data_IF_838941138912
#
_entry.id   IF_838941138912
#
_cell.length_a   1.000
_cell.length_b   1.000
_cell.length_c   1.000
_cell.angle_alpha   90.00
_cell.angle_beta   90.00
_cell.angle_gamma   90.00
#
_symmetry.space_group_name_H-M   'P 1'
#
loop_
_entity.id
_entity.type
_entity.pdbx_description
1 polymer ?
#
# COMPACT_ATOMS: atom_id res chain seq x y z
N UNK A 1 -50.51 -55.43 26.90
CA UNK A 1 -50.78 -53.43 27.16
C UNK A 1 -50.01 -52.87 27.51
N UNK A 2 -49.76 -51.84 26.69
CA UNK A 2 -48.74 -50.87 26.92
C UNK A 2 -47.31 -51.35 26.63
N UNK A 3 -46.76 -50.45 25.29
CA UNK A 3 -46.65 -49.09 24.81
C UNK A 3 -45.07 -48.83 25.47
N UNK A 4 -43.79 -48.86 24.76
CA UNK A 4 -43.52 -47.80 24.79
C UNK A 4 -42.44 -48.01 23.64
N UNK A 5 -42.60 -47.78 22.00
CA UNK A 5 -41.33 -47.16 20.96
C UNK A 5 -41.96 -46.51 20.23
N UNK A 6 -41.02 -45.57 20.01
CA UNK A 6 -41.09 -44.39 18.74
C UNK A 6 -41.79 -43.36 18.63
N UNK A 7 -41.50 -42.10 19.33
CA UNK A 7 -41.43 -41.04 18.23
C UNK A 7 -40.73 -39.83 18.86
N UNK A 8 -39.52 -39.99 17.92
CA UNK A 8 -38.40 -38.80 18.24
C UNK A 8 -38.83 -37.89 16.73
N UNK A 9 -38.73 -36.88 17.60
CA UNK A 9 -39.25 -35.54 16.76
C UNK A 9 -38.09 -35.55 15.54
N UNK A 10 -39.19 -35.12 14.45
CA UNK A 10 -38.14 -34.43 13.53
C UNK A 10 -37.95 -33.02 13.59
N UNK A 11 -36.94 -32.50 14.10
CA UNK A 11 -36.23 -31.42 13.68
C UNK A 11 -35.72 -31.09 12.29
N UNK A 12 -35.90 -30.23 11.52
CA UNK A 12 -35.84 -29.72 9.72
C UNK A 12 -34.63 -29.01 10.50
N UNK A 13 -33.19 -30.03 10.32
CA UNK A 13 -32.25 -28.64 10.53
C UNK A 13 -32.29 -28.35 8.70
N UNK A 14 -32.51 -26.87 8.83
CA UNK A 14 -32.43 -26.37 7.47
C UNK A 14 -30.43 -25.99 7.45
N UNK A 15 -30.11 -26.54 6.14
CA UNK A 15 -28.83 -26.65 5.82
C UNK A 15 -28.95 -25.27 5.32
N UNK A 16 -28.00 -24.10 6.33
CA UNK A 16 -27.44 -23.08 5.91
C UNK A 16 -26.53 -23.17 4.86
N UNK A 17 -26.96 -22.84 3.39
CA UNK A 17 -25.48 -22.90 2.86
C UNK A 17 -24.28 -22.23 2.88
N UNK A 18 -23.13 -22.86 3.41
CA UNK A 18 -21.89 -22.47 3.94
C UNK A 18 -21.56 -20.70 2.75
N UNK A 19 -21.31 -20.26 3.93
CA UNK A 19 -20.45 -18.73 2.73
C UNK A 19 -19.21 -18.89 2.61
N UNK A 20 -19.12 -19.83 0.93
CA UNK A 20 -17.91 -19.83 0.46
C UNK A 20 -16.95 -18.32 0.65
N UNK A 21 -16.44 -17.89 1.88
CA UNK A 21 -15.59 -16.81 1.75
C UNK A 21 -14.82 -17.05 0.70
N UNK A 22 -14.74 -16.64 -0.48
CA UNK A 22 -14.06 -16.50 -1.78
C UNK A 22 -12.73 -15.58 -1.36
N UNK A 23 -11.96 -16.75 -0.97
CA UNK A 23 -10.59 -16.61 -0.17
C UNK A 23 -9.67 -15.49 -0.72
N UNK A 24 -9.45 -14.03 0.01
CA UNK A 24 -8.19 -13.49 -0.33
C UNK A 24 -7.28 -14.23 -1.09
N UNK A 25 -6.79 -13.79 -2.01
CA UNK A 25 -5.62 -14.72 -2.70
C UNK A 25 -4.66 -14.05 -2.16
N UNK A 26 -3.20 -14.66 -1.06
CA UNK A 26 -2.44 -14.10 -0.10
C UNK A 26 -1.71 -13.84 -1.38
N UNK A 27 -1.28 -12.13 -1.48
CA UNK A 27 -0.37 -11.77 -2.98
C UNK A 27 0.81 -12.36 -2.04
N UNK A 28 1.81 -13.16 -3.28
CA UNK A 28 2.61 -13.43 -2.71
C UNK A 28 3.98 -11.91 -3.07
N UNK A 29 5.29 -12.01 -2.11
CA UNK A 29 6.31 -11.62 -2.19
C UNK A 29 6.66 -10.82 -3.14
N UNK A 30 6.89 -11.91 -4.34
CA UNK A 30 7.27 -12.15 -5.72
C UNK A 30 6.39 -10.81 -6.74
N UNK A 31 4.83 -11.35 -6.43
CA UNK A 31 3.50 -10.19 -7.19
C UNK A 31 4.20 -8.93 -6.49
N UNK A 32 4.37 -8.68 -4.85
CA UNK A 32 4.49 -7.12 -4.56
C UNK A 32 5.76 -6.57 -5.15
N UNK A 33 6.71 -7.47 -5.55
CA UNK A 33 8.09 -6.87 -5.86
C UNK A 33 7.50 -6.64 -7.53
N UNK A 34 6.76 -7.07 -7.94
CA UNK A 34 6.38 -7.18 -9.68
C UNK A 34 5.66 -6.11 -9.72
N UNK A 35 4.74 -5.61 -8.68
CA UNK A 35 4.04 -4.13 -8.62
C UNK A 35 4.79 -3.11 -8.23
N UNK A 36 5.77 -3.41 -7.65
CA UNK A 36 7.27 -1.96 -7.18
C UNK A 36 7.97 -2.22 -8.47
N UNK A 37 8.05 -3.13 -9.56
CA UNK A 37 9.32 -2.40 -10.17
C UNK A 37 8.20 -1.92 -11.64
N UNK A 38 7.21 -2.33 -11.54
CA UNK A 38 6.14 -1.59 -12.61
C UNK A 38 6.06 -0.15 -12.56
N UNK A 39 5.48 -0.07 -10.92
CA UNK A 39 5.49 1.27 -10.14
C UNK A 39 6.65 1.91 -10.89
N UNK A 40 7.42 1.24 -10.28
CA UNK A 40 9.07 3.08 -10.67
C UNK A 40 9.37 2.91 -11.94
N UNK A 41 8.79 2.00 -12.48
CA UNK A 41 9.12 2.28 -14.56
C UNK A 41 8.23 3.20 -14.96
N UNK A 42 6.88 2.84 -14.49
CA UNK A 42 5.78 4.03 -14.49
C UNK A 42 5.91 5.74 -14.32
N UNK A 43 6.28 5.76 -13.15
CA UNK A 43 6.95 7.11 -12.65
C UNK A 43 8.52 7.59 -13.63
N UNK A 44 9.14 6.37 -13.36
CA UNK A 44 10.80 6.66 -14.50
C UNK A 44 10.39 7.81 -15.71
N UNK A 45 9.16 7.01 -16.73
CA UNK A 45 8.39 7.26 -17.83
C UNK A 45 8.17 8.46 -17.84
N UNK A 46 7.61 8.50 -16.74
CA UNK A 46 6.44 10.16 -16.66
C UNK A 46 7.45 11.11 -16.28
N UNK A 47 8.52 10.90 -15.85
CA UNK A 47 9.20 12.27 -15.56
C UNK A 47 10.60 12.32 -17.27
N UNK A 48 10.50 11.55 -17.95
CA UNK A 48 10.81 11.65 -19.00
C UNK A 48 12.69 10.74 -18.94
N UNK A 49 12.52 9.95 -18.04
CA UNK A 49 14.27 9.87 -17.75
C UNK A 49 14.13 8.26 -18.51
N UNK A 50 15.57 8.36 -19.10
CA UNK A 50 16.07 6.97 -19.70
C UNK A 50 16.56 6.08 -18.25
N UNK A 51 16.97 5.09 -18.50
CA UNK A 51 17.52 4.53 -17.12
C UNK A 51 18.76 4.83 -16.88
N UNK A 52 19.18 5.00 -17.72
CA UNK A 52 21.10 5.69 -17.91
C UNK A 52 20.60 6.84 -16.17
N UNK A 53 19.48 7.82 -17.07
CA UNK A 53 19.27 8.98 -16.39
C UNK A 53 18.79 8.97 -14.89
N UNK A 54 17.98 7.75 -14.71
CA UNK A 54 17.16 7.70 -13.60
C UNK A 54 18.63 6.75 -12.41
N UNK A 55 19.43 6.05 -13.35
CA UNK A 55 20.68 5.27 -11.97
C UNK A 55 21.04 6.21 -11.91
N UNK A 56 21.94 7.57 -12.68
CA UNK A 56 22.45 8.33 -12.56
C UNK A 56 21.99 9.21 -10.99
N UNK A 57 20.62 9.64 -11.32
CA UNK A 57 19.98 10.54 -10.24
C UNK A 57 20.08 9.85 -9.26
N UNK A 58 19.47 8.54 -8.97
CA UNK A 58 19.25 7.73 -8.20
C UNK A 58 20.59 6.68 -7.01
N UNK A 59 21.67 7.00 -7.94
CA UNK A 59 23.72 7.12 -7.69
C UNK A 59 22.70 4.96 -7.23
N UNK A 60 22.34 4.65 -8.60
CA UNK A 60 22.81 2.98 -8.74
C UNK A 60 23.42 3.11 -9.90
N UNK A 61 23.44 2.22 -9.86
CA UNK A 61 23.98 1.37 -11.43
C UNK A 61 23.06 1.04 -12.73
N UNK A 62 23.36 1.52 -13.76
CA UNK A 62 22.37 1.08 -14.85
C UNK A 62 21.59 -0.34 -15.10
N UNK A 63 22.31 -1.40 -14.45
CA UNK A 63 22.40 -3.21 -14.68
C UNK A 63 21.37 -2.98 -13.49
N UNK A 64 21.34 -2.38 -12.04
CA UNK A 64 20.50 -2.38 -11.25
C UNK A 64 19.03 -1.86 -11.31
N UNK A 65 18.93 -0.58 -12.11
CA UNK A 65 17.74 0.02 -12.52
C UNK A 65 17.39 -0.83 -12.97
N UNK A 66 18.10 -1.58 -14.31
CA UNK A 66 17.02 -2.31 -15.33
C UNK A 66 16.39 -4.04 -14.45
N UNK A 67 17.35 -4.31 -13.54
CA UNK A 67 16.67 -5.38 -12.62
C UNK A 67 15.83 -5.13 -11.89
N UNK A 68 15.49 -3.91 -11.45
CA UNK A 68 14.77 -3.46 -9.88
C UNK A 68 13.40 -3.32 -10.87
N UNK A 69 13.33 -2.50 -12.13
CA UNK A 69 12.12 -1.99 -13.00
C UNK A 69 11.16 -3.69 -13.88
N UNK A 70 12.48 -4.94 -13.89
CA UNK A 70 11.96 -5.86 -14.36
C UNK A 70 11.24 -7.01 -13.08
N UNK A 71 11.81 -6.43 -11.71
CA UNK A 71 11.11 -6.92 -10.36
C UNK A 71 11.96 -8.36 -10.48
N UNK A 72 13.20 -8.20 -10.90
CA UNK A 72 14.40 -9.26 -10.50
C UNK A 72 14.75 -9.70 -9.03
N UNK A 73 15.20 -8.01 -8.87
CA UNK A 73 16.10 -8.00 -7.38
C UNK A 73 15.13 -6.81 -6.47
N UNK A 74 15.22 -7.93 -5.29
CA UNK A 74 14.60 -6.60 -4.40
C UNK A 74 15.42 -5.77 -3.92
N UNK A 75 14.88 -4.85 -3.97
CA UNK A 75 15.61 -2.87 -3.17
C UNK A 75 15.99 -2.97 -2.33
N UNK A 76 17.26 -2.63 -1.19
CA UNK A 76 16.87 -2.10 -0.03
C UNK A 76 15.87 -0.92 -0.24
N UNK A 77 15.63 -0.69 1.36
CA UNK A 77 15.21 0.45 2.05
C UNK A 77 15.52 1.85 1.38
N UNK A 78 17.08 1.73 1.67
CA UNK A 78 18.15 2.86 1.21
C UNK A 78 17.52 3.00 -0.10
N UNK A 79 17.94 2.12 -0.86
CA UNK A 79 17.44 2.50 -2.41
C UNK A 79 15.92 2.59 -2.75
N UNK A 80 14.87 2.27 -2.00
CA UNK A 80 13.71 2.73 -2.09
C UNK A 80 13.85 4.49 -1.63
N UNK A 81 14.44 4.84 -1.00
CA UNK A 81 14.65 6.22 -0.55
C UNK A 81 15.32 7.24 -1.52
N UNK A 82 16.83 6.40 -2.17
CA UNK A 82 17.23 7.49 -3.15
C UNK A 82 16.56 7.32 -4.94
N UNK A 83 15.62 5.98 -4.93
CA UNK A 83 14.46 6.10 -6.33
C UNK A 83 13.47 7.01 -5.66
N UNK A 84 12.76 7.00 -4.54
CA UNK A 84 11.69 8.17 -4.68
C UNK A 84 12.07 9.53 -5.25
N UNK A 85 13.27 10.15 -4.29
CA UNK A 85 13.89 10.98 -4.48
C UNK A 85 14.44 11.12 -5.74
N UNK A 86 14.99 10.81 -6.37
CA UNK A 86 15.60 10.73 -7.88
C UNK A 86 14.26 11.05 -8.92
N UNK A 87 13.24 10.49 -8.12
CA UNK A 87 11.85 10.53 -8.69
C UNK A 87 10.96 11.52 -8.72
N UNK A 88 11.26 12.28 -7.51
CA UNK A 88 11.14 13.33 -6.82
C UNK A 88 9.35 13.11 -6.43
N UNK A 89 9.34 12.42 -6.08
CA UNK A 89 8.09 11.46 -5.10
C UNK A 89 7.80 11.44 -3.66
N UNK A 90 6.98 11.58 -2.79
CA UNK A 90 7.14 10.67 -1.74
C UNK A 90 7.20 9.40 -1.61
N UNK A 91 8.20 8.80 -0.39
CA UNK A 91 8.27 7.33 -0.71
C UNK A 91 7.02 6.51 -0.67
N UNK A 92 5.85 7.09 -0.24
CA UNK A 92 4.54 6.22 -0.02
C UNK A 92 3.90 6.19 -1.66
N UNK A 93 4.74 7.01 -2.74
CA UNK A 93 3.96 6.73 -3.66
C UNK A 93 4.70 5.92 -4.59
N UNK A 94 5.67 4.85 -4.64
CA UNK A 94 6.24 4.19 -4.66
C UNK A 94 5.13 2.68 -4.70
N UNK A 95 4.43 3.23 -3.87
CA UNK A 95 3.35 2.05 -3.35
C UNK A 95 1.74 2.03 -3.46
N UNK A 96 1.77 3.31 -3.98
CA UNK A 96 -0.06 3.82 -4.22
C UNK A 96 -0.50 2.51 -4.84
N UNK A 97 -0.07 1.80 -5.54
CA UNK A 97 -1.14 0.83 -6.51
C UNK A 97 -0.93 -0.58 -5.51
N UNK A 98 -0.49 -0.73 -4.73
CA UNK A 98 0.23 -1.90 -3.82
C UNK A 98 -1.38 -2.59 -3.32
N UNK A 99 -1.99 -1.68 -2.58
CA UNK A 99 -3.46 -2.81 -2.11
C UNK A 99 -4.23 -3.04 -3.10
N UNK A 100 -3.87 -4.09 -3.51
CA UNK A 100 -4.78 -5.18 -4.52
C UNK A 100 -6.28 -4.04 -4.83
N UNK A 101 -6.41 -3.08 -4.42
CA UNK A 101 -7.39 -2.43 -4.71
C UNK A 101 -7.20 -1.26 -5.25
N UNK A 102 -6.06 -1.29 -6.26
CA UNK A 102 -6.09 -0.88 -7.42
C UNK A 102 -6.76 -1.88 -8.44
N UNK A 103 -7.87 -1.31 -8.75
CA UNK A 103 -8.74 -2.10 -9.42
C UNK A 103 -8.32 -2.64 -10.95
N UNK A 104 -7.95 -3.62 -10.90
CA UNK A 104 -8.12 -5.04 -12.33
C UNK A 104 -9.18 -5.12 -12.41
N UNK A 105 -10.19 -3.53 -12.43
CA UNK A 105 -11.70 -3.68 -12.64
C UNK A 105 -11.87 -2.83 -13.67
N UNK A 106 -12.19 -3.36 -15.11
CA UNK A 106 -12.10 -2.48 -16.44
C UNK A 106 -13.72 -1.73 -16.05
N UNK A 107 -14.34 -1.64 -14.89
CA UNK A 107 -15.33 -0.96 -14.39
C UNK A 107 -14.74 0.34 -13.82
N UNK A 108 -13.76 0.48 -13.25
CA UNK A 108 -13.08 1.40 -12.49
C UNK A 108 -12.88 2.87 -13.65
N UNK A 109 -11.72 2.24 -14.35
CA UNK A 109 -11.32 2.98 -15.31
C UNK A 109 -12.65 3.87 -15.73
N UNK A 110 -13.33 3.31 -16.28
CA UNK A 110 -14.94 3.62 -16.87
C UNK A 110 -15.41 4.86 -15.63
N UNK A 111 -15.33 4.68 -14.50
CA UNK A 111 -16.35 5.68 -13.76
C UNK A 111 -15.65 6.57 -13.29
N UNK A 112 -14.15 6.33 -13.33
CA UNK A 112 -13.33 7.21 -13.13
C UNK A 112 -13.53 8.87 -14.60
N UNK A 113 -13.23 8.22 -15.69
CA UNK A 113 -13.49 8.66 -17.16
C UNK A 113 -14.57 9.36 -16.96
N UNK A 114 -16.03 8.81 -16.44
CA UNK A 114 -17.47 9.57 -16.63
C UNK A 114 -17.22 10.54 -15.45
N UNK A 115 -16.80 10.22 -14.21
CA UNK A 115 -16.65 11.04 -12.96
C UNK A 115 -15.81 12.38 -13.94
N UNK A 116 -14.49 12.54 -14.36
CA UNK A 116 -13.81 13.34 -14.79
C UNK A 116 -14.51 14.25 -16.24
N UNK A 117 -15.11 13.50 -17.26
CA UNK A 117 -16.44 14.07 -18.38
C UNK A 117 -16.74 14.97 -17.94
N UNK A 118 -18.28 14.51 -16.67
CA UNK A 118 -18.83 14.93 -16.46
C UNK A 118 -19.00 15.81 -15.73
N UNK A 119 -17.71 16.70 -14.92
CA UNK A 119 -17.03 17.67 -13.97
C UNK A 119 -17.96 17.16 -12.75
N UNK A 120 -17.66 16.30 -12.33
CA UNK A 120 -18.73 15.90 -11.17
C UNK A 120 -17.71 16.95 -9.85
N UNK A 121 -18.66 17.55 -8.88
CA UNK A 121 -18.21 17.70 -7.86
C UNK A 121 -17.86 17.41 -6.74
N UNK A 122 -16.90 16.97 -6.05
CA UNK A 122 -16.83 16.16 -4.79
C UNK A 122 -18.67 16.16 -4.29
N UNK A 123 -19.36 16.80 -4.24
CA UNK A 123 -20.66 16.64 -3.73
C UNK A 123 -21.97 15.82 -4.60
N UNK A 124 -21.46 16.40 -6.00
CA UNK A 124 -22.68 15.17 -6.76
C UNK A 124 -21.28 13.97 -6.34
N UNK A 125 -20.35 13.75 -6.70
CA UNK A 125 -19.41 12.00 -5.91
C UNK A 125 -20.00 11.38 -4.99
N UNK A 126 -20.32 12.42 -3.76
CA UNK A 126 -20.61 11.83 -2.31
C UNK A 126 -22.13 11.38 -2.66
N UNK A 127 -23.27 12.18 -3.23
CA UNK A 127 -24.71 11.76 -3.85
C UNK A 127 -24.61 10.44 -4.39
N UNK A 128 -23.83 10.15 -5.36
CA UNK A 128 -23.49 8.92 -6.27
C UNK A 128 -22.96 7.93 -5.16
N UNK A 129 -21.96 7.90 -4.75
CA UNK A 129 -21.95 6.59 -3.40
C UNK A 129 -23.08 6.80 -2.15
N UNK A 130 -23.83 7.72 -1.86
CA UNK A 130 -24.88 7.12 -1.29
C UNK A 130 -25.92 6.56 -1.93
N UNK A 131 -26.56 6.97 -2.85
CA UNK A 131 -27.17 5.80 -3.95
C UNK A 131 -26.26 4.72 -4.22
N UNK A 132 -24.77 4.07 -4.09
CA UNK A 132 -24.69 2.89 -4.69
C UNK A 132 -24.77 2.05 -2.66
N UNK A 133 -24.26 2.68 -2.21
CA UNK A 133 -24.41 1.97 -0.54
C UNK A 133 -25.67 2.18 -0.49
N UNK A 134 -27.04 2.61 -0.53
CA UNK A 134 -28.26 2.15 -0.55
C UNK A 134 -29.02 0.74 -1.29
N UNK A 135 -28.56 1.42 -2.46
CA UNK A 135 -28.70 0.38 -3.27
C UNK A 135 -28.31 -0.92 -3.26
N UNK A 136 -27.04 -1.05 -3.07
CA UNK A 136 -26.30 -2.48 -3.26
C UNK A 136 -25.85 -2.98 -1.93
N UNK A 137 -25.93 -2.54 -0.79
CA UNK A 137 -25.92 -2.87 0.53
C UNK A 137 -24.09 -3.13 0.70
N UNK A 138 -23.42 -2.10 0.30
CA UNK A 138 -21.88 -1.89 0.52
C UNK A 138 -22.12 -1.50 1.86
N UNK A 139 -21.77 -2.26 2.71
CA UNK A 139 -21.72 -2.14 4.38
C UNK A 139 -20.22 -1.37 3.90
N UNK A 140 -19.81 0.18 4.50
CA UNK A 140 -18.37 0.87 4.26
C UNK A 140 -17.08 -0.01 4.90
N UNK A 141 -16.47 -0.74 3.93
CA UNK A 141 -15.30 -1.87 4.52
C UNK A 141 -14.89 -0.46 5.73
N UNK A 142 -14.74 -0.94 6.76
CA UNK A 142 -13.90 -0.52 8.32
C UNK A 142 -12.16 -1.25 7.23
N UNK A 143 -11.83 -0.64 6.46
CA UNK A 143 -10.30 -0.17 6.67
C UNK A 143 -9.65 0.31 7.99
N UNK A 144 -9.32 -1.22 8.84
CA UNK A 144 -8.65 -1.07 10.48
C UNK A 144 -7.94 0.26 10.03
N UNK A 145 -9.02 1.44 10.44
CA UNK A 145 -8.18 2.73 11.18
C UNK A 145 -7.73 2.38 12.42
N UNK A 146 -6.52 2.60 12.36
CA UNK A 146 -5.56 2.20 13.62
C UNK A 146 -5.23 3.29 13.26
N UNK A 147 -6.44 3.97 13.95
CA UNK A 147 -6.44 5.33 15.07
C UNK A 147 -6.55 5.13 16.55
N UNK A 148 -5.66 4.33 16.60
CA UNK A 148 -5.31 4.45 18.43
C UNK A 148 -4.76 5.72 18.48
N UNK A 149 -4.71 6.49 19.46
CA UNK A 149 -4.20 7.79 19.82
C UNK A 149 -2.61 7.87 19.59
N UNK A 150 -2.52 8.92 18.84
CA UNK A 150 -1.46 9.33 18.29
C UNK A 150 -0.43 9.09 19.42
N UNK A 151 0.38 8.57 19.66
CA UNK A 151 0.91 8.83 21.45
C UNK A 151 2.29 9.87 20.66
N UNK A 152 2.35 11.02 20.93
CA UNK A 152 3.04 12.16 20.53
C UNK A 152 4.50 11.99 21.30
N UNK A 153 5.06 10.63 21.16
CA UNK A 153 6.23 11.01 21.75
C UNK A 153 7.02 11.90 21.68
N UNK A 154 7.38 12.31 22.97
CA UNK A 154 8.25 13.78 23.29
C UNK A 154 9.10 13.04 22.08
N UNK A 155 9.74 14.53 20.76
CA UNK A 155 10.54 14.10 20.09
C UNK A 155 11.85 14.24 20.93
N UNK A 156 12.55 12.91 21.09
CA UNK A 156 14.22 12.88 21.91
C UNK A 156 14.86 13.84 20.37
N UNK A 157 15.60 14.74 21.42
CA UNK A 157 16.69 15.48 20.78
C UNK A 157 17.61 14.69 20.40
N UNK A 158 18.68 14.96 19.05
CA UNK A 158 19.98 14.49 19.13
C UNK A 158 21.25 14.87 20.07
N UNK A 159 21.79 13.51 20.93
CA UNK A 159 22.74 14.22 22.02
C UNK A 159 23.87 14.72 21.48
N UNK A 160 23.83 15.36 19.57
CA UNK A 160 25.49 15.91 19.46
C UNK A 160 25.24 17.37 19.89
N UNK A 161 26.01 17.64 20.54
CA UNK A 161 26.14 19.22 20.68
C UNK A 161 25.92 20.48 19.34
N UNK A 162 25.26 21.02 19.87
CA UNK A 162 24.52 21.74 18.71
C UNK A 162 23.42 21.11 17.47
N UNK A 163 23.34 19.98 17.94
CA UNK A 163 22.02 19.23 16.79
C UNK A 163 20.65 19.54 17.43
N UNK A 164 20.09 20.04 17.05
CA UNK A 164 18.30 20.32 16.81
C UNK A 164 17.43 19.43 16.46
N UNK A 165 18.12 17.72 16.12
CA UNK A 165 17.42 17.09 14.92
C UNK A 165 16.70 16.03 15.72
N UNK A 166 15.98 15.88 15.29
CA UNK A 166 15.47 14.49 15.63
C UNK A 166 16.07 13.04 15.98
N UNK A 167 15.96 12.45 17.12
CA UNK A 167 16.71 11.20 17.01
C UNK A 167 16.07 10.47 16.06
N UNK A 168 16.81 9.28 15.32
CA UNK A 168 16.65 8.07 14.34
C UNK A 168 16.87 7.10 15.51
N UNK A 169 17.78 6.96 15.71
CA UNK A 169 18.21 5.68 16.49
C UNK A 169 19.66 6.14 17.71
N UNK A 170 20.06 4.98 18.69
CA UNK A 170 20.98 5.59 19.53
C UNK A 170 21.00 6.91 20.13
N UNK A 171 19.98 7.66 20.20
CA UNK A 171 20.44 8.91 20.63
C UNK A 171 20.59 9.91 19.36
N UNK A 172 21.18 9.34 18.47
CA UNK A 172 21.62 10.27 17.29
C UNK A 172 20.45 10.53 16.11
N UNK A 173 20.59 11.92 15.98
CA UNK A 173 20.09 11.73 14.49
C UNK A 173 20.56 10.86 13.55
N UNK A 174 19.92 10.66 11.94
CA UNK A 174 19.83 10.13 11.07
C UNK A 174 21.52 10.66 10.03
N UNK A 175 21.60 12.22 10.31
CA UNK A 175 22.85 12.05 10.07
C UNK A 175 24.43 11.78 10.62
N UNK A 176 24.16 11.78 12.26
CA UNK A 176 25.18 11.52 13.04
C UNK A 176 25.12 9.80 13.16
N UNK A 177 24.17 9.23 13.19
CA UNK A 177 24.14 7.91 12.86
C UNK A 177 24.86 7.28 11.83
N UNK A 178 24.71 7.89 10.51
CA UNK A 178 25.19 7.33 9.54
C UNK A 178 26.61 7.46 9.65
N UNK A 179 26.87 8.43 9.77
CA UNK A 179 28.46 9.23 9.78
C UNK A 179 29.34 8.28 11.37
N UNK A 180 28.68 8.06 12.13
CA UNK A 180 28.95 7.30 13.63
C UNK A 180 29.29 5.64 12.78
N UNK A 181 28.24 5.30 12.10
CA UNK A 181 28.26 4.12 11.81
C UNK A 181 29.44 3.95 10.79
N UNK A 182 29.43 4.64 9.58
CA UNK A 182 30.86 4.36 8.95
C UNK A 182 32.08 4.73 9.34
N UNK A 183 32.42 5.60 10.35
CA UNK A 183 33.53 5.33 11.23
C UNK A 183 33.91 4.03 12.03
N UNK A 184 32.80 3.19 12.09
CA UNK A 184 33.19 1.97 13.03
C UNK A 184 33.57 0.82 11.91
N UNK A 185 33.39 1.04 10.24
CA UNK A 185 34.16 -0.25 9.38
C UNK A 185 35.25 0.28 9.01
#
# INVERSE_FOLDING_TARGET
>A
MARVDEENAETTREQRPGGESAGRASVTAKDSLRLLARRIRALRERHGLTQEDFAQRSGISVSFASLLERGERSPSYETLVQVAAALEVPLAELFRDFSGAGYDDPYYGRLVDFARRAKLTRAQVDRLLAVAVAMFEVAPQQSGRNSGPVRTRESAVCSEEGCGRAVLARGMCASHYHRARRARL
#
